data_IF_173736072309
#
_entry.id   IF_173736072309
#
_cell.length_a   1.000
_cell.length_b   1.000
_cell.length_c   1.000
_cell.angle_alpha   90.00
_cell.angle_beta   90.00
_cell.angle_gamma   90.00
#
_symmetry.space_group_name_H-M   'P 1'
#
loop_
_entity.id
_entity.type
_entity.pdbx_description
1 polymer ?
#
# COMPACT_ATOMS: atom_id res chain seq x y z
N UNK A 1 -8.71 11.43 -24.21
CA UNK A 1 -8.14 9.78 -23.51
C UNK A 1 -9.62 9.68 -22.40
N UNK A 2 -9.56 8.99 -22.54
CA UNK A 2 -10.82 7.77 -20.92
C UNK A 2 -10.23 9.47 -19.34
N UNK A 3 -11.43 8.99 -18.81
CA UNK A 3 -11.42 9.84 -17.26
C UNK A 3 -10.28 8.79 -16.68
N UNK A 4 -9.36 9.28 -15.51
CA UNK A 4 -8.91 8.53 -14.74
C UNK A 4 -9.48 7.59 -13.87
N UNK A 5 -9.70 6.09 -13.70
CA UNK A 5 -10.41 5.84 -12.68
C UNK A 5 -10.65 6.93 -11.27
N UNK A 6 -11.97 5.99 -10.46
CA UNK A 6 -11.77 6.62 -9.08
C UNK A 6 -11.03 5.84 -8.15
N UNK A 7 -10.35 6.37 -6.92
CA UNK A 7 -9.93 5.56 -6.12
C UNK A 7 -10.29 4.47 -5.84
N UNK A 8 -12.05 4.09 -5.59
CA UNK A 8 -12.56 3.13 -5.60
C UNK A 8 -12.08 1.80 -6.74
N UNK A 9 -12.35 2.69 -7.87
CA UNK A 9 -12.38 1.42 -9.20
C UNK A 9 -10.97 0.53 -8.83
N UNK A 10 -10.05 2.26 -8.83
CA UNK A 10 -8.05 1.57 -8.33
C UNK A 10 -8.21 0.67 -7.89
N UNK A 11 -8.17 0.99 -6.38
CA UNK A 11 -8.03 0.47 -5.15
C UNK A 11 -8.77 -1.28 -5.12
N UNK A 12 -9.90 -1.62 -6.09
CA UNK A 12 -10.52 -2.99 -6.00
C UNK A 12 -9.59 -3.42 -6.63
N UNK A 13 -8.60 -3.40 -7.29
CA UNK A 13 -8.09 -3.94 -8.81
C UNK A 13 -6.48 -4.29 -7.81
N UNK A 14 -5.99 -4.12 -6.53
CA UNK A 14 -5.08 -3.93 -5.95
C UNK A 14 -5.03 -4.87 -4.74
N UNK A 15 -6.07 -5.72 -4.80
CA UNK A 15 -5.94 -6.67 -3.61
C UNK A 15 -4.70 -7.69 -4.04
N UNK A 16 -4.18 -8.76 -2.82
CA UNK A 16 -3.45 -9.79 -2.92
C UNK A 16 -3.92 -10.83 -3.85
N UNK A 17 -4.94 -11.09 -3.88
CA UNK A 17 -5.46 -11.86 -5.41
C UNK A 17 -4.85 -11.51 -6.87
N UNK A 18 -5.47 -10.08 -6.84
CA UNK A 18 -4.83 -9.60 -8.09
C UNK A 18 -3.22 -9.34 -7.94
N UNK A 19 -2.62 -9.26 -7.24
CA UNK A 19 -1.13 -9.17 -7.00
C UNK A 19 0.10 -10.46 -7.07
N UNK A 20 -0.77 -11.90 -6.70
CA UNK A 20 -0.52 -12.97 -7.21
C UNK A 20 -0.43 -13.54 -8.53
N UNK A 21 -1.13 -12.94 -9.43
CA UNK A 21 -1.01 -12.51 -10.63
C UNK A 21 -0.63 -11.78 -11.57
N UNK A 22 0.14 -10.73 -11.34
CA UNK A 22 0.76 -10.28 -11.76
C UNK A 22 2.16 -10.63 -12.05
N UNK A 23 2.60 -11.23 -13.19
CA UNK A 23 3.74 -11.53 -14.15
C UNK A 23 4.80 -10.95 -13.64
N UNK A 24 6.10 -11.55 -13.44
CA UNK A 24 7.25 -10.84 -13.69
C UNK A 24 7.39 -9.71 -14.77
N UNK A 25 7.83 -8.43 -14.87
CA UNK A 25 8.37 -7.96 -15.70
C UNK A 25 8.05 -5.77 -15.68
N UNK A 26 7.42 -5.77 -14.95
CA UNK A 26 6.70 -4.69 -14.68
C UNK A 26 7.58 -4.05 -13.15
N UNK A 27 8.61 -3.11 -13.59
CA UNK A 27 8.79 -2.71 -11.82
C UNK A 27 7.47 -1.68 -11.40
N UNK A 28 7.80 -2.57 -9.97
CA UNK A 28 6.61 -2.32 -9.45
C UNK A 28 6.99 -1.46 -7.90
N UNK A 29 6.39 -0.37 -7.58
CA UNK A 29 6.60 0.51 -6.55
C UNK A 29 5.49 -0.08 -5.24
N UNK A 30 6.02 -0.39 -4.16
CA UNK A 30 5.28 -0.98 -3.11
C UNK A 30 5.24 0.19 -1.94
N UNK A 31 4.17 0.96 -1.60
CA UNK A 31 3.94 2.07 -0.28
C UNK A 31 3.24 1.12 0.47
N UNK A 32 4.07 1.41 1.88
CA UNK A 32 3.76 0.71 2.98
C UNK A 32 3.58 1.30 4.02
N UNK A 33 2.86 1.59 4.70
CA UNK A 33 2.26 2.41 5.92
C UNK A 33 3.27 1.25 7.68
N UNK A 34 3.41 1.49 8.60
CA UNK A 34 4.31 1.02 9.61
C UNK A 34 2.72 -0.58 10.00
N UNK A 35 4.22 -0.67 11.27
CA UNK A 35 3.71 -2.38 11.72
C UNK A 35 2.49 -2.07 12.10
N UNK A 36 1.57 -0.87 13.03
CA UNK A 36 0.64 -0.82 13.87
C UNK A 36 -0.18 -1.12 13.32
N UNK A 37 -0.21 -0.94 11.52
CA UNK A 37 -1.45 -0.88 10.49
C UNK A 37 -2.77 -0.05 10.89
N UNK A 38 -2.40 1.09 11.49
CA UNK A 38 -3.89 1.65 12.12
C UNK A 38 -4.41 2.83 10.76
N UNK A 39 -5.40 3.76 10.76
CA UNK A 39 -5.84 4.36 9.96
C UNK A 39 -4.93 5.40 9.43
N UNK A 40 -3.92 5.50 9.68
CA UNK A 40 -3.22 6.68 9.32
C UNK A 40 -2.56 5.99 8.43
N UNK A 41 -1.43 4.80 8.61
CA UNK A 41 -0.69 4.45 8.28
C UNK A 41 -1.40 3.30 7.18
N UNK A 42 -2.73 2.90 6.87
CA UNK A 42 -3.76 1.97 5.94
C UNK A 42 -3.85 2.92 4.60
N UNK A 43 -4.78 4.09 4.93
CA UNK A 43 -5.01 5.16 4.24
C UNK A 43 -4.13 6.06 3.58
N UNK A 44 -2.73 6.28 4.24
CA UNK A 44 -1.84 7.07 3.68
C UNK A 44 -1.35 5.92 2.47
N UNK A 45 -0.93 4.67 2.36
CA UNK A 45 -0.34 4.28 1.54
C UNK A 45 -1.26 4.02 0.76
N UNK A 46 -2.48 3.76 0.59
CA UNK A 46 -3.30 3.88 -0.11
C UNK A 46 -3.52 4.58 -1.29
N UNK A 47 -3.87 5.63 -0.50
CA UNK A 47 -4.41 7.09 -1.03
C UNK A 47 -2.94 7.62 -1.76
N UNK A 48 -1.83 7.44 -1.51
CA UNK A 48 -0.23 8.15 -1.93
C UNK A 48 -0.20 7.06 -2.99
N UNK A 49 -0.03 5.91 -2.89
CA UNK A 49 -0.28 4.82 -4.33
C UNK A 49 -1.04 5.00 -5.37
N UNK A 50 -2.38 5.46 -4.87
CA UNK A 50 -3.03 6.11 -6.11
C UNK A 50 -2.59 7.05 -6.86
N UNK A 51 -2.22 8.60 -5.83
CA UNK A 51 -2.26 9.81 -6.24
C UNK A 51 -0.69 9.41 -7.05
N UNK A 52 0.15 8.46 -7.05
CA UNK A 52 1.57 8.36 -7.73
C UNK A 52 1.04 8.00 -9.01
N UNK A 53 0.20 6.57 -9.03
CA UNK A 53 -0.42 5.84 -10.28
C UNK A 53 -1.12 7.05 -11.21
N UNK A 54 -1.73 8.01 -10.79
CA UNK A 54 -2.29 8.77 -11.01
C UNK A 54 -1.17 10.01 -12.02
N UNK A 55 -0.03 9.93 -11.91
CA UNK A 55 1.00 11.03 -11.98
C UNK A 55 2.30 10.76 -12.64
N UNK A 56 2.51 9.55 -12.82
CA UNK A 56 3.70 8.74 -13.37
C UNK A 56 3.49 7.08 -13.79
N UNK A 57 4.01 6.74 -15.11
CA UNK A 57 4.50 5.91 -15.98
C UNK A 57 4.59 4.30 -14.81
N UNK A 58 5.01 4.44 -13.30
CA UNK A 58 5.64 3.57 -12.55
C UNK A 58 3.89 2.89 -12.18
N UNK A 59 4.10 1.77 -11.90
CA UNK A 59 3.13 0.83 -10.98
C UNK A 59 3.64 0.95 -9.19
N UNK A 60 2.58 1.21 -8.95
CA UNK A 60 2.54 1.26 -7.36
C UNK A 60 1.06 0.52 -6.86
N UNK A 61 1.49 -0.04 -5.99
CA UNK A 61 1.02 -1.37 -5.24
C UNK A 61 1.16 -0.90 -3.31
N UNK A 62 -0.10 -0.58 -2.97
CA UNK A 62 -0.10 -0.47 -1.56
C UNK A 62 -0.42 -1.79 -0.56
N UNK A 63 0.19 -1.56 0.30
CA UNK A 63 0.41 -2.54 1.40
C UNK A 63 -0.15 -2.44 2.88
N UNK A 64 0.41 -3.07 3.83
CA UNK A 64 -0.36 -3.08 5.06
C UNK A 64 0.66 -4.09 5.65
N UNK A 65 1.20 -3.52 7.13
CA UNK A 65 2.04 -4.46 7.95
C UNK A 65 1.52 -4.90 9.22
N UNK A 66 0.39 -6.19 8.71
CA UNK A 66 -0.41 -6.73 9.37
C UNK A 66 -1.06 -8.20 8.58
N UNK A 67 -1.22 -8.76 9.11
CA UNK A 67 -2.33 -10.09 8.26
C UNK A 67 -3.38 -9.69 7.88
N UNK A 68 -3.70 -9.89 6.67
CA UNK A 68 -4.80 -9.70 5.72
C UNK A 68 -6.48 -9.86 6.35
N UNK A 69 -6.16 -10.94 7.65
CA UNK A 69 -7.57 -11.31 8.31
C UNK A 69 -7.82 -9.97 9.55
N UNK A 70 -6.51 -9.84 10.13
CA UNK A 70 -6.70 -8.60 10.81
C UNK A 70 -7.37 -7.05 10.66
N UNK A 71 -7.33 -6.83 9.54
CA UNK A 71 -7.94 -5.65 8.57
C UNK A 71 -9.27 -5.35 9.06
N UNK A 72 -10.00 -6.58 9.82
CA UNK A 72 -11.34 -6.62 9.72
C UNK A 72 -11.36 -6.57 10.95
N UNK A 73 -10.32 -5.85 12.53
CA UNK A 73 -10.31 -5.60 13.51
C UNK A 73 -9.91 -4.76 13.86
N UNK A 74 -10.14 -3.49 12.18
CA UNK A 74 -10.17 -1.76 12.31
C UNK A 74 -11.31 -1.52 12.04
N UNK A 75 -12.01 -1.44 13.31
CA UNK A 75 -13.79 -1.07 12.71
C UNK A 75 -13.43 0.51 12.24
N UNK A 76 -12.75 1.50 12.45
CA UNK A 76 -12.37 2.72 11.95
C UNK A 76 -11.99 2.96 10.62
N UNK A 77 -11.47 1.95 10.23
CA UNK A 77 -10.72 1.90 8.66
C UNK A 77 -11.66 1.61 7.96
N UNK A 78 -12.37 0.44 8.52
CA UNK A 78 -13.70 -0.04 7.69
C UNK A 78 -14.78 0.96 7.33
N UNK A 79 -14.82 1.75 8.38
CA UNK A 79 -15.77 2.56 7.83
C UNK A 79 -14.89 3.62 7.34
N UNK A 80 -14.17 4.32 7.11
CA UNK A 80 -13.56 5.22 6.07
C UNK A 80 -13.78 4.49 4.57
N UNK A 81 -12.87 3.30 4.62
CA UNK A 81 -13.08 2.87 3.91
C UNK A 81 -13.94 2.55 2.59
N UNK A 82 -15.45 2.36 3.64
CA UNK A 82 -17.21 2.27 2.96
C UNK A 82 -17.06 3.77 2.10
N UNK A 83 -16.47 4.60 2.93
CA UNK A 83 -17.08 6.12 2.51
C UNK A 83 -16.51 6.13 0.57
N UNK A 84 -15.35 5.48 0.40
CA UNK A 84 -15.07 5.80 -0.84
C UNK A 84 -15.38 4.73 -1.87
N UNK A 85 -15.02 3.45 -1.05
CA UNK A 85 -15.42 2.08 -1.56
C UNK A 85 -16.88 1.59 -1.87
N UNK A 86 -17.63 1.99 -1.13
CA UNK A 86 -19.26 1.47 -0.36
C UNK A 86 -19.11 0.24 -0.16
N UNK A 87 -17.99 -0.59 0.05
CA UNK A 87 -17.56 -1.50 1.41
C UNK A 87 -16.67 -1.15 1.99
N UNK A 88 -17.33 -1.63 4.15
CA UNK A 88 -16.23 -1.78 4.80
C UNK A 88 -14.89 -2.63 4.62
N UNK A 89 -15.09 -3.74 3.40
CA UNK A 89 -14.09 -4.80 3.54
C UNK A 89 -12.48 -4.23 3.00
N UNK A 90 -11.90 -3.72 3.74
CA UNK A 90 -10.64 -3.50 3.22
C UNK A 90 -9.62 -5.08 2.90
N UNK A 91 -9.34 -4.48 1.34
CA UNK A 91 -8.53 -5.95 0.79
C UNK A 91 -7.01 -5.73 0.20
N UNK A 92 -6.06 -5.42 1.20
CA UNK A 92 -4.98 -4.75 0.66
C UNK A 92 -4.20 -5.92 0.95
N UNK A 93 -3.13 -5.93 0.34
CA UNK A 93 -2.02 -7.23 0.45
C UNK A 93 -1.38 -7.00 1.57
N UNK A 94 -0.87 -7.99 2.75
CA UNK A 94 -0.10 -7.77 3.57
C UNK A 94 1.74 -8.16 3.14
N UNK A 95 2.69 -7.06 4.08
CA UNK A 95 3.91 -7.36 3.36
C UNK A 95 4.21 -8.78 4.59
N UNK A 96 3.72 -8.82 5.15
CA UNK A 96 3.99 -10.35 5.93
C UNK A 96 3.81 -11.49 5.10
N UNK A 97 2.96 -11.70 3.87
CA UNK A 97 2.72 -12.79 2.89
C UNK A 97 3.67 -12.90 2.17
N UNK A 98 4.17 -13.54 1.19
CA UNK A 98 5.30 -13.74 -0.12
C UNK A 98 4.91 -12.33 -0.41
N UNK A 99 6.21 -11.78 -0.57
CA UNK A 99 5.98 -10.69 -1.60
C UNK A 99 6.55 -10.47 -3.15
N UNK A 100 5.96 -10.42 -3.83
CA UNK A 100 6.46 -10.65 -5.64
C UNK A 100 8.10 -9.78 -5.81
N UNK A 101 9.25 -11.10 -6.19
CA UNK A 101 10.41 -10.65 -6.32
C UNK A 101 10.53 -9.24 -7.39
N UNK A 102 9.39 -8.50 -7.98
CA UNK A 102 9.24 -7.38 -8.95
C UNK A 102 9.23 -6.17 -7.82
N UNK A 103 8.84 -6.61 -6.60
CA UNK A 103 9.21 -5.29 -5.78
C UNK A 103 10.35 -5.32 -4.80
N UNK A 104 11.33 -4.20 -5.63
CA UNK A 104 12.83 -4.05 -4.86
C UNK A 104 12.59 -2.49 -4.20
N UNK A 105 11.73 -1.51 -4.70
CA UNK A 105 11.46 -0.06 -4.67
C UNK A 105 10.28 0.24 -3.35
N UNK A 106 10.47 0.95 -2.26
CA UNK A 106 9.22 1.47 -1.58
C UNK A 106 9.50 2.46 -1.09
N UNK A 107 8.07 2.98 -0.96
CA UNK A 107 7.87 4.26 -0.62
C UNK A 107 7.26 4.05 0.67
N UNK A 108 7.81 4.73 2.10
CA UNK A 108 7.41 4.68 3.58
C UNK A 108 6.52 5.74 3.83
N UNK A 109 4.90 5.80 4.56
CA UNK A 109 4.47 6.16 5.02
C UNK A 109 4.38 6.41 6.58
N UNK A 110 4.13 7.03 7.27
CA UNK A 110 3.54 6.73 8.23
C UNK A 110 4.78 6.18 9.32
N UNK A 111 5.95 6.16 9.00
CA UNK A 111 7.72 6.16 9.81
C UNK A 111 8.51 6.05 8.36
N UNK A 112 9.42 6.51 9.15
CA UNK A 112 10.63 6.34 8.44
C UNK A 112 12.02 5.36 8.36
N UNK A 113 11.54 4.70 8.79
CA UNK A 113 12.59 2.78 9.15
C UNK A 113 12.18 2.44 8.45
N UNK A 114 12.66 1.25 7.08
CA UNK A 114 12.35 0.06 6.79
C UNK A 114 11.91 -0.98 7.08
N UNK A 115 11.03 -1.53 7.77
CA UNK A 115 10.42 -2.55 8.75
C UNK A 115 10.13 -3.54 8.34
N UNK A 116 10.29 -3.88 6.75
CA UNK A 116 9.57 -5.09 6.26
C UNK A 116 10.89 -5.73 6.04
N UNK A 117 10.96 -7.25 5.89
CA UNK A 117 11.11 -8.19 5.31
C UNK A 117 11.47 -8.48 4.03
N UNK A 118 11.91 -7.42 3.39
CA UNK A 118 12.16 -7.52 2.26
C UNK A 118 13.63 -7.17 1.48
N UNK A 119 14.88 -8.50 1.18
CA UNK A 119 15.82 -8.65 1.12
C UNK A 119 15.85 -7.63 -0.60
N UNK A 120 17.47 -6.91 -0.53
CA UNK A 120 17.23 -5.49 -1.21
C UNK A 120 16.25 -4.71 -1.92
N UNK A 121 15.38 -4.61 -0.83
CA UNK A 121 14.96 -3.45 -0.82
C UNK A 121 15.62 -1.73 -0.38
N UNK A 122 15.01 -0.92 -1.97
CA UNK A 122 15.10 0.34 -2.00
C UNK A 122 13.98 1.48 -1.36
N UNK A 123 14.48 2.05 -0.19
CA UNK A 123 13.56 3.54 -0.02
C UNK A 123 13.50 4.39 -1.21
N UNK A 124 12.87 4.88 -1.81
CA UNK A 124 12.96 5.64 -2.59
C UNK A 124 12.10 6.56 -2.28
N UNK A 125 11.18 7.01 -1.45
CA UNK A 125 10.62 8.03 -0.88
C UNK A 125 10.10 7.54 0.61
N UNK A 126 9.76 8.46 1.69
CA UNK A 126 9.24 8.69 2.93
C UNK A 126 8.70 9.52 2.91
N UNK A 127 6.97 9.82 3.20
CA UNK A 127 6.26 10.99 3.59
C UNK A 127 5.74 10.15 5.48
N UNK A 128 6.35 10.99 6.21
CA UNK A 128 6.29 10.88 7.78
C UNK A 128 5.99 11.93 8.64
N UNK A 129 5.81 11.85 9.71
CA UNK A 129 5.37 13.28 10.54
C UNK A 129 6.09 12.30 11.95
N UNK A 130 7.08 11.22 12.39
CA UNK A 130 7.29 11.14 13.48
C UNK A 130 8.66 12.01 13.34
N UNK A 131 9.31 11.75 14.44
CA UNK A 131 10.90 11.90 14.58
C UNK A 131 11.61 11.38 13.95
N UNK A 132 12.42 11.54 12.82
CA UNK A 132 13.15 11.68 11.99
C UNK A 132 14.29 10.45 12.73
N UNK A 133 14.20 9.21 12.01
CA UNK A 133 15.28 8.25 12.49
C UNK A 133 17.19 8.84 12.57
N UNK A 134 17.22 9.39 11.18
CA UNK A 134 18.29 10.14 10.37
C UNK A 134 19.08 8.95 9.90
N UNK A 135 18.01 8.31 8.94
CA UNK A 135 18.99 6.86 8.36
C UNK A 135 18.77 6.82 7.13
#
# INVERSE_FOLDING_TARGET
MPAPPSFAQWISQHTAATLRNCASGTPLVGVVGNQAADADSIVSAAALAFIRAMKSDRSYQPFVQCDEEDLSLRPEVGLLWSRFTQSPKVALPSTRSELPSAINSWVLVDHNELTIDAPNATVVGIVDHHVDAGK
#
